data_IF_224766590017
#
_entry.id   IF_224766590017
#
_cell.length_a   1.000
_cell.length_b   1.000
_cell.length_c   1.000
_cell.angle_alpha   90.00
_cell.angle_beta   90.00
_cell.angle_gamma   90.00
#
_symmetry.space_group_name_H-M   'P 1'
#
loop_
_entity.id
_entity.type
_entity.pdbx_description
1 polymer ?
#
# COMPACT_ATOMS: atom_id res chain seq x y z
N UNK A 1 -24.06 4.72 20.12
CA UNK A 1 -23.30 4.04 19.88
C UNK A 1 -22.88 3.62 19.37
N UNK A 2 -22.25 3.11 19.15
CA UNK A 2 -21.81 2.86 18.32
C UNK A 2 -21.22 2.46 17.24
N UNK A 3 -20.58 2.46 16.54
CA UNK A 3 -20.49 2.79 15.24
C UNK A 3 -20.76 1.23 15.31
N UNK A 4 -21.14 0.48 13.91
CA UNK A 4 -21.36 -0.93 13.51
C UNK A 4 -19.80 -1.33 12.86
N UNK A 5 -19.14 -2.16 13.60
CA UNK A 5 -17.80 -2.49 13.95
C UNK A 5 -17.38 -2.98 12.15
N UNK A 6 -18.69 -3.85 11.62
CA UNK A 6 -18.48 -4.31 9.84
C UNK A 6 -18.31 -3.25 9.41
N UNK A 7 -19.03 -2.29 9.19
CA UNK A 7 -19.10 -1.42 8.56
C UNK A 7 -17.72 -0.21 8.61
N UNK A 8 -17.49 0.01 9.78
CA UNK A 8 -16.35 0.78 9.77
C UNK A 8 -15.24 -0.22 9.29
N UNK A 9 -15.24 -1.44 9.79
CA UNK A 9 -14.11 -1.92 9.13
C UNK A 9 -13.64 -2.19 7.65
N UNK A 10 -14.95 -2.65 7.01
CA UNK A 10 -15.12 -2.23 5.67
C UNK A 10 -14.53 -0.84 4.89
N UNK A 11 -15.08 0.68 5.62
CA UNK A 11 -14.27 1.76 5.37
C UNK A 11 -13.02 1.67 5.57
N UNK A 12 -12.56 1.52 6.61
CA UNK A 12 -11.36 1.57 7.18
C UNK A 12 -10.06 0.73 6.02
N UNK A 13 -10.95 -0.29 5.44
CA UNK A 13 -10.02 -1.02 4.83
C UNK A 13 -8.71 -0.03 3.70
N UNK A 14 -7.83 -0.64 3.79
CA UNK A 14 -6.56 0.21 3.22
C UNK A 14 -6.50 0.28 1.33
N UNK A 15 -6.11 1.06 0.81
CA UNK A 15 -6.95 1.20 -0.26
C UNK A 15 -5.33 1.65 -1.47
N UNK A 16 -5.41 1.91 -2.49
CA UNK A 16 -3.93 2.43 -2.53
C UNK A 16 -3.59 3.78 -2.82
N UNK A 17 -4.35 4.34 -2.64
CA UNK A 17 -4.15 6.05 -2.48
C UNK A 17 -3.76 6.17 -0.73
N UNK A 18 -4.02 5.18 -0.06
CA UNK A 18 -2.76 5.07 1.35
C UNK A 18 -1.56 4.88 1.33
N UNK A 19 -1.12 4.54 -0.15
CA UNK A 19 0.01 4.34 -0.25
C UNK A 19 0.52 5.33 -1.73
N UNK A 20 0.83 6.02 -1.32
CA UNK A 20 0.94 7.04 -2.49
C UNK A 20 2.51 6.56 -2.95
N UNK A 21 2.71 6.87 -4.74
CA UNK A 21 4.25 6.56 -5.17
C UNK A 21 4.87 7.67 -3.98
N UNK A 22 6.31 6.68 -3.85
CA UNK A 22 7.14 7.54 -3.02
C UNK A 22 7.06 7.00 -1.83
N UNK A 23 6.15 6.77 -1.47
CA UNK A 23 6.40 5.91 -0.31
C UNK A 23 7.22 4.93 0.07
N UNK A 24 7.47 5.04 1.30
CA UNK A 24 8.70 3.52 2.02
C UNK A 24 7.41 2.82 2.81
N UNK A 25 7.37 1.53 2.41
CA UNK A 25 6.41 0.79 3.02
C UNK A 25 7.35 -1.34 3.37
N UNK A 26 6.80 -1.12 4.80
CA UNK A 26 7.23 -2.69 4.87
C UNK A 26 6.44 -3.65 4.44
N UNK A 27 7.12 -5.03 3.81
CA UNK A 27 6.27 -6.16 3.41
C UNK A 27 6.34 -7.00 4.64
N UNK A 28 5.09 -8.02 4.00
CA UNK A 28 4.55 -9.14 5.55
C UNK A 28 6.36 -10.12 5.19
N UNK A 29 7.50 -10.10 4.03
CA UNK A 29 8.88 -10.88 4.93
C UNK A 29 9.48 -9.78 4.94
N UNK A 30 8.76 -8.83 5.56
CA UNK A 30 10.24 -7.93 6.46
C UNK A 30 11.15 -7.17 5.46
N UNK A 31 10.35 -6.88 4.28
CA UNK A 31 11.91 -6.16 3.43
C UNK A 31 11.21 -4.53 3.17
N UNK A 32 11.90 -4.19 2.95
CA UNK A 32 11.37 -2.24 3.00
C UNK A 32 11.97 -2.13 1.74
N UNK A 33 11.05 -1.33 1.07
CA UNK A 33 10.79 -0.97 -0.60
C UNK A 33 10.17 0.50 -0.61
N UNK A 34 10.25 1.11 -1.71
CA UNK A 34 9.61 2.02 -1.88
C UNK A 34 8.29 1.57 -2.82
N UNK A 35 7.24 2.63 -2.99
CA UNK A 35 6.24 2.64 -3.96
C UNK A 35 6.28 2.97 -4.99
N UNK A 36 6.47 2.70 -6.32
CA UNK A 36 6.57 3.09 -7.46
C UNK A 36 5.50 3.41 -8.76
N UNK A 37 4.22 2.18 -8.32
CA UNK A 37 3.50 1.95 -9.42
C UNK A 37 2.07 1.25 -8.57
N UNK A 38 1.00 1.72 -9.21
CA UNK A 38 -0.30 1.32 -8.56
C UNK A 38 -0.73 0.37 -10.02
N UNK A 39 -1.14 -0.58 -9.60
CA UNK A 39 -2.14 -0.99 -10.38
C UNK A 39 -3.47 -1.30 -10.41
N UNK A 40 -4.45 -1.55 -10.80
CA UNK A 40 -5.83 -2.07 -10.80
C UNK A 40 -7.08 -1.11 -10.56
N UNK A 41 -8.02 -0.67 -10.26
CA UNK A 41 -8.94 0.40 -10.10
C UNK A 41 -8.95 1.10 -8.57
N UNK A 42 -9.20 2.15 -8.66
CA UNK A 42 -9.33 2.99 -7.50
C UNK A 42 -10.45 2.84 -6.55
N UNK A 43 -10.63 1.51 -6.23
CA UNK A 43 -12.12 1.26 -5.41
C UNK A 43 -11.14 0.16 -4.41
N UNK A 44 -11.59 0.45 -3.28
CA UNK A 44 -11.38 -0.45 -2.26
C UNK A 44 -11.96 -1.62 -2.48
N UNK A 45 -12.80 -1.64 -3.04
CA UNK A 45 -13.27 -3.33 -3.71
C UNK A 45 -12.70 -3.98 -4.59
N UNK A 46 -11.87 -3.25 -5.31
CA UNK A 46 -11.21 -4.00 -6.45
C UNK A 46 -10.21 -4.94 -5.60
N UNK A 47 -10.23 -6.34 -5.84
CA UNK A 47 -9.41 -7.24 -4.95
C UNK A 47 -8.26 -7.52 -5.53
N UNK A 48 -7.85 -6.81 -7.47
CA UNK A 48 -6.84 -7.06 -8.32
C UNK A 48 -6.50 -6.00 -7.78
N UNK A 49 -6.09 -4.55 -7.07
CA UNK A 49 -5.07 -3.98 -6.87
C UNK A 49 -4.06 -4.33 -6.22
N UNK A 50 -3.27 -4.29 -6.85
CA UNK A 50 -1.64 -4.62 -6.71
C UNK A 50 -0.63 -3.10 -6.20
N UNK A 51 0.34 -3.06 -5.41
CA UNK A 51 0.99 -2.08 -5.02
C UNK A 51 2.34 -2.59 -5.61
N UNK A 52 3.25 -2.00 -6.47
CA UNK A 52 4.61 -2.55 -6.72
C UNK A 52 5.23 -1.58 -6.11
N UNK A 53 6.32 -2.62 -5.51
CA UNK A 53 7.32 -2.03 -4.73
C UNK A 53 8.58 -2.28 -5.06
N UNK A 54 9.69 -1.37 -5.14
CA UNK A 54 10.81 -1.62 -5.36
C UNK A 54 11.69 -1.56 -4.47
N UNK A 55 12.54 -2.53 -4.13
CA UNK A 55 13.84 -3.08 -3.53
C UNK A 55 14.98 -1.99 -3.84
N UNK A 56 16.01 -1.83 -2.54
CA UNK A 56 17.52 -1.53 -3.42
C UNK A 56 18.07 -2.31 -3.35
N UNK A 57 17.54 -3.38 -2.48
CA UNK A 57 18.44 -4.38 -2.37
C UNK A 57 17.75 -5.58 -2.52
N UNK A 58 18.10 -6.67 -3.04
CA UNK A 58 18.99 -6.34 -4.47
C UNK A 58 18.26 -5.50 -5.38
N UNK A 59 19.34 -4.60 -6.28
CA UNK A 59 18.68 -4.02 -7.15
C UNK A 59 17.87 -4.30 -8.25
N UNK A 60 17.05 -3.69 -8.00
CA UNK A 60 15.92 -3.96 -9.48
C UNK A 60 14.98 -5.03 -9.03
N UNK A 61 15.15 -5.24 -7.36
CA UNK A 61 14.15 -6.42 -7.43
C UNK A 61 13.04 -5.67 -7.25
N UNK A 62 11.73 -6.26 -7.50
CA UNK A 62 10.36 -5.58 -7.00
C UNK A 62 9.29 -6.84 -6.61
N UNK A 63 8.18 -6.08 -6.17
CA UNK A 63 6.95 -7.37 -5.86
C UNK A 63 5.73 -6.30 -6.24
N UNK A 64 4.89 -7.31 -5.92
CA UNK A 64 3.34 -6.17 -6.37
C UNK A 64 2.28 -7.36 -5.23
N UNK A 65 1.95 -6.11 -4.67
CA UNK A 65 1.23 -7.01 -3.32
C UNK A 65 -0.58 -6.10 -2.97
N UNK A 66 -0.95 -6.48 -2.52
CA UNK A 66 -2.30 -6.11 -2.10
C UNK A 66 -2.26 -5.14 -0.84
N UNK A 67 -2.30 -3.74 -0.88
CA UNK A 67 -2.49 -2.72 -0.08
C UNK A 67 -2.77 -3.63 1.95
N UNK A 68 -3.26 -4.23 1.50
CA UNK A 68 -3.29 -4.45 3.09
C UNK A 68 -2.54 -5.57 3.72
N UNK A 69 -1.23 -5.42 2.83
CA UNK A 69 -0.50 -6.20 3.42
C UNK A 69 1.02 -5.75 3.72
N UNK A 70 0.63 -4.20 3.13
CA UNK A 70 1.74 -3.49 2.84
C UNK A 70 1.33 -2.53 4.79
N UNK A 71 2.68 -2.08 5.24
CA UNK A 71 2.84 -1.30 6.32
C UNK A 71 3.64 -0.24 6.12
N UNK A 72 2.79 1.12 6.46
CA UNK A 72 3.63 2.49 5.87
C UNK A 72 4.72 3.10 7.04
N UNK A 73 5.50 3.22 6.57
CA UNK A 73 7.22 3.39 7.26
C UNK A 73 7.29 4.60 7.04
N UNK A 74 7.15 5.31 5.81
CA UNK A 74 7.22 6.96 5.41
C UNK A 74 6.39 7.31 4.41
N UNK A 75 5.97 8.56 4.70
CA UNK A 75 4.97 9.07 3.77
C UNK A 75 5.94 10.00 2.26
N UNK A 76 5.71 9.80 0.86
CA UNK A 76 6.68 10.58 0.31
C UNK A 76 6.45 12.26 0.75
N UNK A 77 7.56 13.01 0.58
CA UNK A 77 7.29 14.37 0.87
C UNK A 77 6.60 14.97 0.10
N UNK A 78 5.45 15.62 0.57
CA UNK A 78 4.75 16.26 0.07
C UNK A 78 4.99 17.36 -0.82
N UNK A 79 5.96 18.34 -0.15
CA UNK A 79 6.35 19.12 -1.06
C UNK A 79 6.45 19.23 -2.37
N UNK A 80 6.86 18.17 -2.49
CA UNK A 80 7.47 18.58 -3.17
C UNK A 80 6.57 19.83 -3.75
#
# INVERSE_FOLDING_TARGET
MQANPGIAGIIDRPDMEDFPIGSIVKTPSGRIGTVVKHRGAQSRHDLFQRIIIEFDEPFGDSVALQPHLLKMIKRPEASS
#
